data_IF_768513055364
#
_entry.id   IF_768513055364
#
_cell.length_a   1.000
_cell.length_b   1.000
_cell.length_c   1.000
_cell.angle_alpha   90.00
_cell.angle_beta   90.00
_cell.angle_gamma   90.00
#
_symmetry.space_group_name_H-M   'P 1'
#
loop_
_entity.id
_entity.type
_entity.pdbx_description
1 polymer ?
#
# COMPACT_ATOMS: atom_id res chain seq x y z
N UNK A 1 28.80 -37.46 24.39
CA UNK A 1 29.37 -35.91 24.16
C UNK A 1 28.39 -35.55 22.59
N UNK A 2 27.72 -35.27 22.08
CA UNK A 2 27.34 -35.19 21.10
C UNK A 2 28.29 -34.44 19.77
N UNK A 3 29.05 -34.67 18.86
CA UNK A 3 30.09 -33.93 18.18
C UNK A 3 29.10 -32.56 17.61
N UNK A 4 29.73 -31.30 17.94
CA UNK A 4 29.25 -30.27 17.50
C UNK A 4 28.95 -30.32 16.02
N UNK A 5 28.09 -31.15 15.52
CA UNK A 5 27.44 -30.69 14.05
C UNK A 5 28.27 -29.37 13.60
N UNK A 6 28.97 -29.33 12.58
CA UNK A 6 29.06 -27.73 12.36
C UNK A 6 28.65 -27.86 11.04
N UNK A 7 27.68 -26.39 11.22
CA UNK A 7 27.11 -25.67 10.30
C UNK A 7 27.20 -26.03 8.89
N UNK A 8 28.59 -25.51 8.58
CA UNK A 8 28.86 -26.30 7.52
C UNK A 8 28.46 -27.69 6.61
N UNK A 9 27.74 -28.44 7.39
CA UNK A 9 27.12 -29.43 6.94
C UNK A 9 26.05 -29.95 7.15
N UNK A 10 24.91 -28.78 6.91
CA UNK A 10 23.35 -28.70 7.17
C UNK A 10 23.25 -28.39 5.48
N UNK A 11 22.16 -29.03 5.09
CA UNK A 11 21.48 -28.75 3.65
C UNK A 11 21.58 -27.16 3.72
N UNK A 12 21.17 -26.70 2.38
CA UNK A 12 21.43 -25.12 2.01
C UNK A 12 19.47 -25.23 2.78
N UNK A 13 18.45 -26.06 2.50
CA UNK A 13 17.13 -25.87 3.03
C UNK A 13 17.22 -25.59 4.91
N UNK A 14 18.45 -26.34 5.29
CA UNK A 14 18.04 -25.77 6.54
C UNK A 14 18.96 -24.97 6.93
N UNK A 15 20.06 -24.46 6.10
CA UNK A 15 20.46 -23.19 6.44
C UNK A 15 19.53 -22.28 6.07
N UNK A 16 18.85 -21.84 4.62
CA UNK A 16 17.97 -21.22 4.69
C UNK A 16 16.97 -20.97 5.93
N UNK A 17 16.14 -21.99 6.33
CA UNK A 17 15.50 -21.65 7.86
C UNK A 17 16.11 -21.14 8.80
N UNK A 18 17.58 -21.59 9.14
CA UNK A 18 17.73 -20.90 10.26
C UNK A 18 18.09 -18.93 9.37
N UNK A 19 18.04 -18.70 8.42
CA UNK A 19 18.24 -17.27 7.78
C UNK A 19 17.04 -16.64 7.82
N UNK A 20 16.32 -17.80 8.42
CA UNK A 20 14.66 -16.84 7.62
C UNK A 20 14.22 -16.56 9.44
N UNK A 21 14.88 -16.67 10.25
CA UNK A 21 15.06 -16.11 11.87
C UNK A 21 14.62 -14.78 11.64
N UNK A 22 13.43 -14.00 12.16
CA UNK A 22 13.18 -12.75 12.30
C UNK A 22 14.22 -11.84 12.92
N UNK A 23 15.30 -12.58 14.21
CA UNK A 23 16.33 -11.57 14.49
C UNK A 23 17.19 -11.17 13.85
N UNK A 24 17.42 -11.86 12.77
CA UNK A 24 18.29 -11.91 11.52
C UNK A 24 18.00 -10.70 10.33
N UNK A 25 18.42 -9.83 10.33
CA UNK A 25 18.62 -9.12 9.45
C UNK A 25 19.29 -9.43 7.83
N UNK A 26 19.21 -8.45 6.83
CA UNK A 26 19.68 -8.32 5.85
C UNK A 26 21.44 -8.29 5.62
N UNK A 27 21.71 -7.60 6.67
CA UNK A 27 23.05 -7.24 7.03
C UNK A 27 24.02 -9.20 7.07
N UNK A 28 23.10 -9.19 8.25
CA UNK A 28 23.64 -10.67 8.38
C UNK A 28 23.95 -12.00 7.93
N UNK A 29 22.37 -11.69 6.66
CA UNK A 29 22.78 -12.61 6.23
C UNK A 29 23.37 -12.63 5.02
N UNK A 30 23.93 -11.46 4.39
CA UNK A 30 25.09 -10.73 3.59
C UNK A 30 26.41 -11.56 4.49
N UNK A 31 26.86 -10.98 5.56
CA UNK A 31 27.78 -11.28 6.55
C UNK A 31 27.98 -12.84 6.42
N UNK A 32 26.84 -13.59 6.18
CA UNK A 32 26.81 -15.00 6.45
C UNK A 32 27.67 -15.80 4.76
N UNK A 33 26.83 -14.92 4.08
CA UNK A 33 27.50 -15.33 2.83
C UNK A 33 28.97 -15.03 2.39
N UNK A 34 29.45 -13.72 3.49
CA UNK A 34 30.63 -13.51 2.81
C UNK A 34 31.68 -14.68 3.53
N UNK A 35 31.30 -15.81 4.45
CA UNK A 35 32.29 -16.77 5.17
C UNK A 35 32.67 -18.14 3.89
N UNK A 36 31.90 -18.59 3.06
CA UNK A 36 32.49 -19.55 2.25
C UNK A 36 31.33 -19.64 0.99
N UNK A 37 32.41 -20.14 0.33
CA UNK A 37 30.72 -20.60 -1.39
C UNK A 37 29.88 -21.10 -0.44
N UNK A 38 29.79 -21.69 -0.16
CA UNK A 38 28.77 -23.34 0.39
C UNK A 38 27.63 -21.97 0.59
N UNK A 39 27.66 -21.24 1.98
CA UNK A 39 26.64 -19.84 2.37
C UNK A 39 26.62 -18.90 1.42
N UNK A 40 27.38 -18.53 0.71
CA UNK A 40 27.19 -17.67 -0.45
C UNK A 40 26.34 -17.90 -1.44
N UNK A 41 25.93 -19.64 -1.57
CA UNK A 41 24.99 -20.36 -2.58
C UNK A 41 23.55 -20.03 -2.15
N UNK A 42 23.43 -20.05 -0.51
CA UNK A 42 22.26 -19.75 0.11
C UNK A 42 21.77 -18.62 -0.06
N UNK A 43 22.32 -17.58 0.25
CA UNK A 43 21.98 -15.81 -0.64
C UNK A 43 21.25 -16.07 -1.99
N UNK A 44 21.27 -16.55 -2.94
CA UNK A 44 20.31 -17.07 -4.04
C UNK A 44 19.05 -17.64 -3.82
N UNK A 45 18.85 -18.47 -2.76
CA UNK A 45 17.75 -18.47 -2.67
C UNK A 45 15.98 -17.26 -2.53
N UNK A 46 15.91 -17.44 -3.63
CA UNK A 46 14.38 -16.54 -3.65
C UNK A 46 13.34 -16.65 -3.07
N UNK A 47 13.48 -17.93 -2.62
CA UNK A 47 12.13 -18.01 -1.06
C UNK A 47 12.36 -17.10 0.17
N UNK A 48 13.96 -17.37 0.75
CA UNK A 48 14.73 -16.53 1.42
C UNK A 48 14.56 -15.05 1.70
N UNK A 49 14.51 -14.32 0.28
CA UNK A 49 14.50 -13.44 0.20
C UNK A 49 12.58 -12.78 0.00
N UNK A 50 12.15 -13.78 -0.41
CA UNK A 50 10.72 -13.06 -0.21
C UNK A 50 10.25 -13.28 1.12
N UNK A 51 10.64 -14.36 1.88
CA UNK A 51 10.26 -14.55 3.22
C UNK A 51 11.08 -13.21 4.40
N UNK A 52 11.96 -12.98 4.01
CA UNK A 52 12.70 -11.55 4.47
C UNK A 52 12.07 -10.53 4.40
N UNK A 53 11.61 -10.50 3.37
CA UNK A 53 11.35 -9.16 2.34
C UNK A 53 9.54 -9.11 3.18
N UNK A 54 8.43 -10.03 3.14
CA UNK A 54 7.73 -10.12 4.27
C UNK A 54 7.37 -10.15 5.17
N UNK A 55 8.79 -10.18 6.55
CA UNK A 55 8.87 -10.24 7.58
C UNK A 55 9.01 -8.73 7.54
N UNK A 56 9.41 -8.58 6.89
CA UNK A 56 9.96 -6.44 7.58
C UNK A 56 9.09 -5.81 6.66
N UNK A 57 8.19 -5.96 5.80
CA UNK A 57 7.68 -4.70 4.77
C UNK A 57 6.05 -5.58 4.45
N UNK A 58 5.71 -5.94 5.70
CA UNK A 58 4.34 -6.96 5.23
C UNK A 58 2.87 -6.38 3.96
N UNK A 59 2.87 -4.45 4.39
CA UNK A 59 1.87 -4.45 4.04
C UNK A 59 2.42 -3.83 2.58
N UNK A 60 3.73 -3.84 2.16
CA UNK A 60 3.74 -4.02 0.58
C UNK A 60 3.29 -4.72 -0.37
N UNK A 61 2.94 -6.11 0.43
CA UNK A 61 2.47 -7.39 -0.28
C UNK A 61 1.10 -7.27 -0.35
N UNK A 62 0.41 -6.27 -0.27
CA UNK A 62 -1.35 -5.96 -0.49
C UNK A 62 -1.24 -5.37 -1.84
N UNK A 63 -0.17 -4.15 -2.28
CA UNK A 63 -0.69 -4.38 -3.71
C UNK A 63 -0.85 -5.06 -4.56
N UNK A 64 -1.47 -4.75 -5.42
CA UNK A 64 -2.13 -5.63 -6.63
C UNK A 64 -0.96 -6.50 -7.45
N UNK A 65 0.58 -5.27 -7.62
CA UNK A 65 1.57 -5.58 -8.13
C UNK A 65 2.09 -7.06 -7.73
N UNK A 66 1.95 -7.66 -6.43
CA UNK A 66 2.56 -8.56 -5.67
C UNK A 66 1.91 -9.86 -6.35
N UNK A 67 0.11 -9.76 -6.26
CA UNK A 67 -0.76 -10.63 -6.74
C UNK A 67 -0.98 -11.06 -8.02
N UNK A 68 0.09 -10.06 -9.20
CA UNK A 68 -0.64 -10.22 -10.55
C UNK A 68 0.94 -10.95 -11.04
N UNK A 69 2.00 -10.43 -10.45
CA UNK A 69 3.28 -10.85 -11.06
C UNK A 69 3.82 -12.74 -10.29
N UNK A 70 3.90 -13.74 -11.15
CA UNK A 70 4.41 -14.88 -10.98
C UNK A 70 6.17 -14.84 -10.43
N UNK A 71 6.83 -14.07 -11.76
CA UNK A 71 8.24 -13.90 -11.49
C UNK A 71 9.23 -12.46 -10.80
N UNK A 72 9.25 -12.75 -9.53
CA UNK A 72 9.72 -11.62 -8.48
C UNK A 72 10.65 -12.16 -8.46
N UNK A 73 12.04 -11.48 -8.61
CA UNK A 73 13.96 -11.72 -8.30
C UNK A 73 13.81 -10.84 -6.65
N UNK A 74 13.06 -11.32 -5.54
CA UNK A 74 12.91 -10.75 -4.20
C UNK A 74 14.20 -10.53 -3.80
N UNK A 75 15.54 -11.05 -4.15
CA UNK A 75 16.57 -10.30 -3.48
C UNK A 75 16.72 -8.64 -4.15
N UNK A 76 16.69 -8.73 -5.42
CA UNK A 76 17.09 -7.57 -6.58
C UNK A 76 15.86 -6.66 -5.87
N UNK A 77 14.08 -6.89 -6.08
CA UNK A 77 13.27 -6.02 -5.37
C UNK A 77 13.61 -5.79 -3.56
N UNK A 78 14.73 -6.56 -2.81
CA UNK A 78 14.95 -6.17 -1.65
C UNK A 78 15.88 -5.42 -1.13
N UNK A 79 16.73 -5.75 -2.60
CA UNK A 79 17.85 -4.06 -2.29
C UNK A 79 17.51 -3.47 -2.92
N UNK A 80 16.58 -3.17 -4.07
CA UNK A 80 16.11 -1.97 -4.15
C UNK A 80 15.36 -0.86 -3.36
N UNK A 81 14.62 -1.59 -2.29
CA UNK A 81 13.58 -1.02 -1.73
C UNK A 81 14.80 -0.51 -0.69
N UNK A 82 16.03 -1.23 -0.19
CA UNK A 82 17.09 -0.39 0.69
C UNK A 82 17.16 1.00 -0.26
N UNK A 83 17.93 0.73 -1.12
CA UNK A 83 18.78 1.70 -2.00
C UNK A 83 17.44 2.85 -1.78
N UNK A 84 16.54 2.19 -2.67
CA UNK A 84 15.12 3.69 -2.88
C UNK A 84 14.78 4.34 -1.02
N UNK A 85 14.62 3.72 0.05
CA UNK A 85 14.70 4.30 1.22
C UNK A 85 15.62 4.72 1.30
N UNK A 86 17.15 4.34 1.35
CA UNK A 86 18.28 5.95 1.46
C UNK A 86 18.11 6.60 0.94
N UNK A 87 18.16 6.25 -0.40
CA UNK A 87 17.93 8.16 -1.25
C UNK A 87 16.88 8.68 -0.59
N UNK A 88 15.61 8.28 -0.89
CA UNK A 88 14.73 9.10 -0.34
C UNK A 88 14.84 9.90 1.03
N UNK A 89 15.64 9.16 2.25
CA UNK A 89 15.57 9.82 3.27
C UNK A 89 17.10 10.95 3.40
N UNK A 90 18.03 10.59 2.35
CA UNK A 90 19.17 11.27 1.78
C UNK A 90 18.48 12.88 1.09
N UNK A 91 17.66 12.41 0.12
CA UNK A 91 16.74 13.20 -0.24
C UNK A 91 16.16 14.58 0.64
N UNK A 92 15.53 13.85 1.55
CA UNK A 92 14.62 14.80 2.20
C UNK A 92 15.63 15.47 3.27
N UNK A 93 17.21 15.11 3.62
CA UNK A 93 17.49 15.82 5.02
C UNK A 93 18.40 16.43 3.97
N UNK A 94 18.70 16.84 2.39
CA UNK A 94 19.19 18.19 1.95
C UNK A 94 18.06 18.72 1.63
N UNK A 95 16.65 18.83 1.72
CA UNK A 95 15.59 19.54 1.29
C UNK A 95 15.73 20.66 2.19
N UNK A 96 15.99 20.90 3.28
CA UNK A 96 15.98 21.96 4.60
C UNK A 96 16.89 23.30 4.02
N UNK A 97 18.08 22.67 3.64
CA UNK A 97 19.69 22.85 2.56
C UNK A 97 18.85 23.95 1.88
N UNK A 98 18.11 23.09 0.97
CA UNK A 98 18.01 23.55 -0.34
C UNK A 98 16.68 24.71 -0.05
N UNK A 99 15.67 24.22 0.50
CA UNK A 99 14.30 24.91 0.66
C UNK A 99 13.99 25.54 2.23
N UNK A 100 15.18 25.96 3.01
CA UNK A 100 14.76 26.65 3.95
C UNK A 100 14.38 27.96 4.11
N UNK A 101 14.52 29.00 2.95
CA UNK A 101 14.26 29.95 2.48
C UNK A 101 13.04 30.15 1.73
N UNK A 102 12.43 28.99 1.21
CA UNK A 102 11.34 29.20 0.52
C UNK A 102 9.42 28.92 1.43
N UNK A 103 8.82 29.97 1.21
CA UNK A 103 7.40 30.24 1.43
C UNK A 103 6.60 29.27 1.02
N UNK A 104 7.17 28.55 0.08
CA UNK A 104 6.23 27.33 -1.14
C UNK A 104 7.13 26.65 -1.27
N UNK A 105 6.89 25.33 -1.44
CA UNK A 105 7.41 24.38 -2.91
C UNK A 105 6.93 24.23 -4.00
N UNK A 106 7.58 24.65 -4.80
CA UNK A 106 7.54 24.55 -6.30
C UNK A 106 7.37 22.50 -6.79
N UNK A 107 6.47 22.57 -7.73
CA UNK A 107 6.75 21.19 -8.50
C UNK A 107 8.38 20.73 -8.54
N UNK A 108 9.09 21.89 -9.09
CA UNK A 108 10.57 21.55 -9.75
C UNK A 108 11.50 21.04 -8.00
N UNK A 109 11.07 21.07 -7.14
CA UNK A 109 11.63 21.14 -5.78
C UNK A 109 11.63 19.24 -5.52
N UNK A 110 10.74 18.82 -6.30
CA UNK A 110 10.25 17.52 -6.08
C UNK A 110 10.86 16.81 -7.40
N UNK A 111 11.38 17.38 -8.23
CA UNK A 111 11.67 16.59 -9.19
C UNK A 111 12.64 15.52 -9.08
N UNK A 112 13.59 15.70 -7.79
CA UNK A 112 15.00 14.94 -7.78
C UNK A 112 14.20 13.73 -6.95
N UNK A 113 12.96 13.18 -6.68
CA UNK A 113 12.29 12.19 -6.02
C UNK A 113 11.33 11.90 -7.41
N UNK A 114 10.74 12.69 -8.55
CA UNK A 114 9.89 12.11 -9.23
C UNK A 114 11.27 10.83 -10.40
N UNK A 115 12.65 11.37 -10.25
CA UNK A 115 13.25 11.16 -10.94
C UNK A 115 13.81 9.76 -10.62
N UNK A 116 13.28 8.90 -9.24
CA UNK A 116 13.62 7.74 -8.54
C UNK A 116 12.50 7.12 -9.20
N UNK A 117 11.65 7.52 -9.64
CA UNK A 117 9.76 6.54 -10.03
C UNK A 117 10.61 5.78 -11.38
N UNK A 118 11.42 6.10 -12.29
CA UNK A 118 12.09 4.85 -13.66
C UNK A 118 12.92 3.58 -12.87
N UNK A 119 13.50 4.21 -12.30
CA UNK A 119 14.48 3.26 -11.40
C UNK A 119 14.57 1.68 -11.03
N UNK A 120 12.90 1.76 -10.67
CA UNK A 120 12.41 0.54 -10.33
C UNK A 120 10.86 0.11 -10.64
N UNK A 121 10.46 -1.11 -10.66
CA UNK A 121 8.70 -0.92 -10.89
C UNK A 121 8.03 -0.24 -9.34
N UNK A 122 8.61 -1.04 -8.55
CA UNK A 122 8.06 -0.69 -7.24
C UNK A 122 8.50 1.19 -6.71
N UNK A 123 9.25 1.82 -7.29
CA UNK A 123 9.98 2.91 -7.17
C UNK A 123 9.03 4.03 -5.99
N UNK A 124 7.55 4.04 -6.69
CA UNK A 124 6.83 4.80 -6.07
C UNK A 124 6.06 4.61 -4.82
N UNK A 125 6.11 2.97 -4.75
CA UNK A 125 4.62 2.45 -3.61
C UNK A 125 6.22 1.96 -2.39
N UNK A 126 7.84 2.20 -3.09
CA UNK A 126 8.79 1.95 -1.89
C UNK A 126 8.78 3.55 -1.24
N UNK A 127 8.91 4.89 -2.19
CA UNK A 127 9.08 5.81 -1.64
C UNK A 127 7.88 6.40 -0.57
N UNK A 128 6.59 5.97 -1.43
CA UNK A 128 5.26 6.28 -0.37
C UNK A 128 5.13 5.56 0.61
N UNK A 129 5.76 4.07 0.99
CA UNK A 129 5.95 3.32 2.48
C UNK A 129 6.84 3.90 2.89
N UNK A 130 8.10 4.32 2.53
CA UNK A 130 8.97 4.80 3.57
C UNK A 130 8.54 6.21 4.28
N UNK A 131 7.98 6.92 3.01
CA UNK A 131 7.55 8.26 3.93
C UNK A 131 6.35 8.44 4.79
N UNK A 132 5.58 7.26 4.17
CA UNK A 132 4.42 7.23 5.71
C UNK A 132 4.99 6.75 6.43
N UNK A 133 6.07 5.90 6.99
CA UNK A 133 6.89 5.38 7.99
C UNK A 133 7.28 6.56 8.92
N UNK A 134 8.35 7.47 7.81
CA UNK A 134 8.44 8.53 9.03
C UNK A 134 7.67 9.84 9.23
N UNK A 135 6.44 9.47 8.85
CA UNK A 135 5.24 10.85 9.33
C UNK A 135 4.17 10.15 10.04
N UNK A 136 4.31 8.91 10.37
CA UNK A 136 3.23 8.35 11.06
C UNK A 136 4.11 7.77 12.21
N UNK A 137 5.83 8.31 12.65
CA UNK A 137 6.90 8.04 13.56
C UNK A 137 6.17 8.93 14.75
N UNK A 138 6.00 8.07 16.14
CA UNK A 138 5.42 8.96 17.01
C UNK A 138 6.51 9.31 18.20
N UNK A 139 7.81 9.47 17.85
CA UNK A 139 8.98 9.98 18.47
C UNK A 139 8.76 11.24 19.09
N UNK A 140 9.08 11.87 20.22
CA UNK A 140 8.86 12.68 20.89
C UNK A 140 10.03 13.80 20.58
N UNK A 141 11.53 13.02 19.85
CA UNK A 141 12.56 13.62 19.41
C UNK A 141 12.86 14.01 18.33
N UNK A 142 11.51 13.50 17.23
CA UNK A 142 10.93 13.41 16.01
C UNK A 142 12.43 14.80 15.42
N UNK A 143 12.23 14.98 14.07
CA UNK A 143 12.82 16.22 13.55
C UNK A 143 11.50 16.49 12.48
N UNK A 144 10.93 17.58 13.01
CA UNK A 144 9.77 17.87 12.86
C UNK A 144 10.20 19.02 11.41
N UNK A 145 10.90 19.16 10.90
CA UNK A 145 12.02 19.61 9.96
C UNK A 145 11.52 18.54 8.77
N UNK A 146 12.07 17.44 8.98
CA UNK A 146 12.43 16.31 8.41
C UNK A 146 10.67 15.90 8.23
N UNK A 147 10.08 15.30 9.13
CA UNK A 147 8.27 15.34 8.68
C UNK A 147 7.68 16.47 8.06
N UNK A 148 8.28 17.38 8.30
CA UNK A 148 7.08 18.34 7.42
C UNK A 148 7.33 18.26 5.61
N UNK A 149 8.72 17.88 5.41
CA UNK A 149 9.38 17.89 4.23
C UNK A 149 8.73 16.57 3.50
N UNK A 150 8.65 15.30 4.69
CA UNK A 150 8.46 13.83 4.19
C UNK A 150 6.94 14.09 3.70
N UNK A 151 6.17 14.86 4.74
CA UNK A 151 4.60 15.23 4.32
C UNK A 151 4.21 15.57 2.93
N UNK A 152 5.30 16.80 2.70
CA UNK A 152 5.27 17.71 1.09
C UNK A 152 5.16 16.60 0.17
N UNK A 153 6.18 15.35 0.43
CA UNK A 153 7.03 15.08 -0.98
C UNK A 153 5.67 14.07 -0.83
N UNK A 154 5.42 13.27 0.58
CA UNK A 154 4.36 12.52 0.47
C UNK A 154 2.91 12.67 -0.05
N UNK A 155 2.56 13.91 -0.50
CA UNK A 155 1.54 14.53 -0.91
C UNK A 155 2.01 14.33 -2.62
N UNK A 156 2.77 14.77 -2.99
CA UNK A 156 3.13 14.98 -4.35
C UNK A 156 3.17 13.60 -4.80
N UNK A 157 4.30 12.56 -4.55
CA UNK A 157 4.31 11.03 -5.20
C UNK A 157 2.82 10.41 -4.92
N UNK A 158 1.96 10.74 -4.03
CA UNK A 158 0.60 10.32 -4.16
C UNK A 158 0.04 10.97 -4.87
N UNK A 159 0.20 12.38 -5.48
CA UNK A 159 -0.98 12.74 -6.52
C UNK A 159 -0.50 12.53 -7.78
N UNK A 160 0.36 11.72 -8.33
CA UNK A 160 0.92 11.12 -9.27
C UNK A 160 0.29 9.95 -9.13
N UNK A 161 0.70 9.04 -8.54
CA UNK A 161 -0.32 7.64 -8.79
C UNK A 161 -1.71 7.48 -8.50
N UNK A 162 -2.38 8.72 -7.90
CA UNK A 162 -3.90 8.96 -7.74
C UNK A 162 -3.89 9.31 -9.54
N UNK A 163 -3.50 10.38 -9.77
CA UNK A 163 -3.81 10.96 -11.35
C UNK A 163 -4.08 10.30 -12.47
N UNK A 164 -2.83 8.75 -12.28
CA UNK A 164 -3.34 7.64 -12.65
C UNK A 164 -4.70 6.63 -12.97
N UNK A 165 -5.20 7.14 -11.64
CA UNK A 165 -6.21 6.10 -10.94
C UNK A 165 -7.21 7.20 -11.66
N UNK A 166 -7.02 8.63 -11.48
CA UNK A 166 -8.32 9.56 -11.92
C UNK A 166 -8.36 9.40 -13.61
N UNK A 167 -7.11 9.45 -14.30
CA UNK A 167 -7.45 9.36 -15.39
C UNK A 167 -7.48 7.73 -16.29
N UNK A 168 -7.50 6.44 -15.37
CA UNK A 168 -8.51 5.37 -15.79
C UNK A 168 -9.48 5.38 -15.43
N UNK A 169 -10.03 5.79 -14.31
CA UNK A 169 -11.76 6.33 -13.74
C UNK A 169 -12.61 6.89 -15.18
N UNK A 170 -11.76 8.05 -15.51
CA UNK A 170 -12.81 9.45 -16.33
C UNK A 170 -12.75 8.22 -17.39
N UNK A 171 -11.65 7.53 -18.31
CA UNK A 171 -11.75 6.49 -19.62
C UNK A 171 -12.71 5.92 -19.36
N UNK A 172 -13.12 5.12 -17.95
CA UNK A 172 -14.31 4.03 -18.11
C UNK A 172 -15.41 4.42 -18.28
N UNK A 173 -16.12 3.61 -19.28
CA UNK A 173 -17.75 3.75 -19.28
C UNK A 173 -18.13 4.86 -18.84
N UNK A 174 -19.43 5.53 -19.02
CA UNK A 174 -20.54 6.23 -17.93
C UNK A 174 -21.36 5.45 -16.61
N UNK A 175 -21.05 4.07 -17.78
CA UNK A 175 -21.69 2.78 -16.43
C UNK A 175 -21.02 2.88 -15.31
N UNK A 176 -19.82 2.51 -15.55
CA UNK A 176 -18.45 2.55 -14.76
C UNK A 176 -17.89 3.31 -13.88
N UNK A 177 -18.38 4.20 -14.23
CA UNK A 177 -17.91 5.41 -13.48
C UNK A 177 -18.84 5.91 -12.11
N UNK A 178 -18.49 5.38 -11.03
CA UNK A 178 -19.68 5.17 -9.93
C UNK A 178 -19.08 6.08 -9.18
N UNK A 179 -19.87 6.78 -8.47
CA UNK A 179 -19.73 7.95 -7.45
C UNK A 179 -18.57 7.35 -6.41
N UNK A 180 -18.91 6.22 -5.81
CA UNK A 180 -18.18 5.44 -4.64
C UNK A 180 -16.55 6.01 -5.00
N UNK A 181 -16.55 4.83 -6.16
CA UNK A 181 -15.15 4.88 -6.43
C UNK A 181 -14.32 6.81 -6.79
N UNK A 182 -15.02 7.48 -7.51
CA UNK A 182 -14.83 9.20 -8.07
C UNK A 182 -14.27 9.57 -6.35
N UNK A 183 -15.16 9.49 -5.63
CA UNK A 183 -14.69 10.12 -4.00
C UNK A 183 -13.97 9.53 -3.44
N UNK A 184 -13.58 8.20 -3.55
CA UNK A 184 -12.39 7.47 -2.74
C UNK A 184 -11.22 7.89 -3.82
N UNK A 185 -11.10 8.25 -5.11
CA UNK A 185 -10.14 8.78 -5.58
C UNK A 185 -9.83 10.29 -5.24
N UNK A 186 -10.83 11.05 -5.11
CA UNK A 186 -10.67 12.32 -4.62
C UNK A 186 -10.17 12.59 -2.96
N UNK A 187 -11.01 11.40 -2.42
CA UNK A 187 -10.32 11.07 -1.03
C UNK A 187 -8.50 11.19 -0.46
N UNK A 188 -8.43 10.36 -1.45
CA UNK A 188 -6.64 9.74 -2.03
C UNK A 188 -6.13 11.14 -2.04
N UNK A 189 -6.87 11.77 -3.09
CA UNK A 189 -6.03 12.85 -3.27
C UNK A 189 -5.40 13.92 -2.01
N UNK A 190 -7.08 14.21 -1.54
CA UNK A 190 -7.25 15.47 -0.54
C UNK A 190 -6.50 14.52 0.99
N UNK A 191 -5.85 13.68 1.22
CA UNK A 191 -5.80 12.83 2.32
C UNK A 191 -4.47 11.98 1.96
N UNK A 192 -3.44 12.52 1.14
CA UNK A 192 -2.45 11.66 1.59
C UNK A 192 -1.55 10.87 2.28
N UNK A 193 -1.85 11.76 3.64
CA UNK A 193 -1.36 10.98 4.27
C UNK A 193 -2.18 10.07 5.08
N UNK A 194 -3.43 9.19 4.71
CA UNK A 194 -3.69 8.67 4.97
C UNK A 194 -4.32 7.14 4.19
N UNK A 195 -4.14 5.93 4.53
CA UNK A 195 -4.43 4.56 3.90
C UNK A 195 -5.69 4.75 3.26
N UNK A 196 -6.16 5.05 2.45
CA UNK A 196 -7.66 5.19 1.78
C UNK A 196 -7.79 4.12 0.94
N UNK A 197 -8.42 3.20 0.76
CA UNK A 197 -8.93 1.75 -0.04
C UNK A 197 -10.05 1.80 -0.30
N UNK A 198 -10.44 1.25 -1.56
CA UNK A 198 -11.65 1.06 -2.25
C UNK A 198 -12.42 -0.31 -1.64
N UNK A 199 -11.47 -1.17 -1.31
CA UNK A 199 -11.99 -2.32 0.08
C UNK A 199 -12.20 -1.42 1.43
N UNK A 200 -11.69 -0.75 1.95
CA UNK A 200 -12.09 0.06 3.23
C UNK A 200 -13.41 0.65 3.16
N UNK A 201 -13.37 1.71 1.80
CA UNK A 201 -14.87 1.81 2.05
C UNK A 201 -15.78 1.07 1.54
N UNK A 202 -15.27 0.55 0.45
CA UNK A 202 -16.77 -0.49 0.31
C UNK A 202 -17.26 -1.24 1.11
N UNK A 203 -16.24 -2.14 2.66
CA UNK A 203 -16.72 -2.87 3.71
C UNK A 203 -17.59 -1.42 4.58
N UNK A 204 -16.98 -0.09 4.93
CA UNK A 204 -17.75 0.76 5.54
C UNK A 204 -18.85 0.92 4.81
N UNK A 205 -19.25 1.21 3.41
CA UNK A 205 -20.89 1.49 3.14
C UNK A 205 -21.56 -0.33 3.42
N UNK A 206 -21.19 -1.23 3.14
CA UNK A 206 -21.63 -2.60 3.59
C UNK A 206 -22.27 -2.66 4.88
N UNK A 207 -21.41 -2.01 5.73
CA UNK A 207 -21.81 -2.20 7.43
C UNK A 207 -23.00 -1.22 7.71
N UNK A 208 -23.06 -0.27 7.16
CA UNK A 208 -24.32 1.16 7.11
C UNK A 208 -25.68 0.51 6.25
N UNK A 209 -25.50 -0.22 4.85
CA UNK A 209 -26.22 -1.33 4.20
C UNK A 209 -27.13 -2.07 5.32
N UNK A 210 -26.25 -2.62 6.18
CA UNK A 210 -26.69 -3.89 7.01
C UNK A 210 -27.05 -3.56 8.35
N UNK A 211 -26.59 -2.35 9.24
CA UNK A 211 -27.55 -1.47 9.63
C UNK A 211 -29.10 -0.75 9.30
N UNK A 212 -29.11 -0.12 8.29
CA UNK A 212 -30.29 0.25 7.69
C UNK A 212 -31.09 -1.15 7.54
N UNK A 213 -31.02 -2.22 6.56
CA UNK A 213 -31.62 -3.61 6.97
C UNK A 213 -32.23 -4.11 8.10
N UNK A 214 -30.99 -3.55 9.07
CA UNK A 214 -31.63 -4.13 10.25
C UNK A 214 -32.99 -3.75 10.97
N UNK A 215 -32.66 -1.58 10.83
CA UNK A 215 -33.65 -0.87 11.12
C UNK A 215 -34.93 -1.11 10.56
N UNK A 216 -34.98 -1.30 9.13
CA UNK A 216 -36.34 -1.76 8.05
C UNK A 216 -37.13 -3.07 9.02
N UNK A 217 -36.15 -4.08 8.97
CA UNK A 217 -36.77 -5.30 9.29
C UNK A 217 -37.41 -4.85 10.29
N UNK A 218 -36.92 -3.87 11.46
CA UNK A 218 -37.79 -3.77 13.03
C UNK A 218 -38.78 -3.15 12.66
N UNK A 219 -38.64 -2.01 11.95
CA UNK A 219 -39.70 -0.96 11.68
C UNK A 219 -40.98 -1.03 10.69
N UNK A 220 -40.55 -1.80 9.55
CA UNK A 220 -41.10 -2.03 8.35
C UNK A 220 -41.54 -3.70 8.26
N UNK A 221 -41.35 -4.58 9.03
CA UNK A 221 -41.04 -6.14 8.43
C UNK A 221 -40.49 -6.61 7.53
N UNK A 222 -40.14 -7.73 7.27
CA UNK A 222 -39.18 -8.60 6.39
C UNK A 222 -39.64 -8.17 4.69
N UNK A 223 -40.87 -8.12 4.74
CA UNK A 223 -41.53 -7.51 3.51
C UNK A 223 -40.95 -6.43 2.81
N UNK A 224 -40.39 -5.29 3.43
CA UNK A 224 -40.07 -4.48 3.18
C UNK A 224 -39.41 -4.55 2.00
N UNK A 225 -39.68 -3.79 0.26
CA UNK A 225 -39.24 -3.68 -0.82
C UNK A 225 -38.00 -3.63 -0.67
N UNK A 226 -37.14 -2.69 0.10
CA UNK A 226 -35.41 -2.47 0.07
C UNK A 226 -34.83 -3.74 0.56
N UNK A 227 -35.56 -4.71 1.23
CA UNK A 227 -35.27 -5.83 1.85
C UNK A 227 -35.22 -7.10 0.95
N UNK A 228 -36.29 -6.61 -0.35
CA UNK A 228 -36.67 -7.67 -1.11
C UNK A 228 -36.44 -7.94 -2.59
N UNK A 229 -34.94 -7.07 -2.72
CA UNK A 229 -34.25 -6.66 -3.78
C UNK A 229 -33.08 -7.93 -4.15
N UNK A 230 -33.14 -8.48 -5.73
CA UNK A 230 -32.37 -9.91 -5.70
C UNK A 230 -30.98 -9.31 -5.69
N UNK A 231 -29.93 -10.52 -5.23
CA UNK A 231 -28.72 -10.78 -5.04
C UNK A 231 -28.19 -9.78 -6.56
N UNK A 232 -28.63 -10.56 -7.91
CA UNK A 232 -27.87 -10.22 -9.01
C UNK A 232 -28.01 -7.96 -9.05
N UNK A 233 -29.30 -7.81 -8.54
CA UNK A 233 -29.53 -6.74 -9.09
C UNK A 233 -28.56 -5.64 -8.05
N UNK A 234 -28.40 -6.18 -6.74
CA UNK A 234 -27.74 -5.71 -5.70
C UNK A 234 -26.30 -6.06 -6.38
N UNK A 235 -25.79 -6.94 -7.22
CA UNK A 235 -24.17 -6.76 -7.38
C UNK A 235 -24.07 -5.80 -8.78
N UNK A 236 -25.38 -5.88 -9.81
CA UNK A 236 -25.56 -4.85 -10.93
C UNK A 236 -25.02 -3.80 -9.90
N UNK A 237 -25.65 -3.05 -9.11
CA UNK A 237 -25.63 -1.89 -8.20
C UNK A 237 -23.93 -1.45 -7.74
N UNK A 238 -23.26 -2.47 -7.09
CA UNK A 238 -22.09 -2.51 -6.44
C UNK A 238 -20.94 -1.98 -8.17
N UNK A 239 -21.43 -2.51 -8.64
CA UNK A 239 -20.45 -1.99 -9.74
C UNK A 239 -20.82 -1.25 -10.80
N UNK A 240 -22.40 -0.52 -11.53
CA UNK A 240 -22.36 -0.02 -12.13
C UNK A 240 -23.47 1.36 -12.05
N UNK A 241 -23.27 2.44 -12.37
CA UNK A 241 -24.14 3.78 -11.84
C UNK A 241 -25.39 3.49 -12.49
N UNK A 242 -26.66 3.42 -11.87
CA UNK A 242 -27.82 3.28 -12.06
C UNK A 242 -28.48 4.18 -12.65
N UNK A 243 -29.27 4.42 -13.66
CA UNK A 243 -30.28 5.88 -14.09
C UNK A 243 -31.52 6.26 -13.17
N UNK A 244 -32.21 5.26 -12.86
CA UNK A 244 -33.25 5.22 -11.92
C UNK A 244 -33.58 4.94 -10.70
N UNK A 245 -34.63 5.73 -9.97
CA UNK A 245 -34.91 5.27 -8.82
C UNK A 245 -35.52 3.94 -8.68
N UNK A 246 -34.87 2.93 -7.52
CA UNK A 246 -35.87 1.83 -7.75
C UNK A 246 -37.11 1.37 -6.81
N UNK A 247 -36.77 2.85 -6.02
CA UNK A 247 -38.04 2.78 -4.86
C UNK A 247 -39.03 4.22 -5.37
N UNK A 248 -40.29 4.09 -5.15
CA UNK A 248 -41.29 5.22 -5.23
C UNK A 248 -40.91 6.09 -3.69
N UNK A 249 -41.26 7.15 -4.03
CA UNK A 249 -40.94 8.35 -2.94
C UNK A 249 -40.98 7.67 -1.33
N UNK A 250 -42.30 6.87 -1.13
CA UNK A 250 -42.16 6.85 0.18
C UNK A 250 -41.65 5.52 0.63
N UNK A 251 -41.23 4.68 -0.21
CA UNK A 251 -39.79 3.90 0.00
C UNK A 251 -38.67 4.62 0.83
N UNK A 252 -38.09 5.15 -0.57
CA UNK A 252 -36.95 6.25 -0.53
C UNK A 252 -37.06 7.38 0.75
N UNK A 253 -38.42 7.64 1.62
CA UNK A 253 -38.54 8.15 2.50
C UNK A 253 -38.14 7.33 3.93
N UNK A 254 -37.97 5.95 3.91
CA UNK A 254 -38.16 5.11 4.94
C UNK A 254 -36.86 4.77 4.94
N UNK A 255 -35.76 4.60 4.03
CA UNK A 255 -34.51 4.68 3.93
C UNK A 255 -33.41 5.72 3.98
N UNK A 256 -33.83 7.07 3.92
CA UNK A 256 -32.95 8.46 3.85
C UNK A 256 -33.45 8.48 5.71
#
# INVERSE_FOLDING_TARGET
MAEDVLIIYFPNEVLEHILEDKNLFHNDIYNFGLTCSKFRKVLDSNKLWKTKFQQRWPSLLTSSFYKEQDTIDWKDNYENRLRISRTTNSLLKSMSHVCYKKEELSHADYNVFVELIPTHIMALSFMIHELMLLVHHTDLFDNLTTKFYANKVLSCLRHIEVSKKWEKFKNDPPEKQILERGAVIIAQWCQADLEITDELISNQLDYIVDCIRNVLKLEYGERHPALCVSTEDLAGWRTSNISDNQFNGTISRQII
#
